data_IF_489525275056
#
_entry.id   IF_489525275056
#
_cell.length_a   1.000
_cell.length_b   1.000
_cell.length_c   1.000
_cell.angle_alpha   90.00
_cell.angle_beta   90.00
_cell.angle_gamma   90.00
#
_symmetry.space_group_name_H-M   'P 1'
#
loop_
_entity.id
_entity.type
_entity.pdbx_description
1 polymer ?
#
# COMPACT_ATOMS: atom_id res chain seq x y z
N UNK A 1 -11.44 6.98 27.27
CA UNK A 1 -12.65 5.67 27.37
C UNK A 1 -13.53 6.02 26.30
N UNK A 2 -13.05 5.06 25.61
CA UNK A 2 -13.67 4.81 23.94
C UNK A 2 -13.55 3.05 24.00
N UNK A 3 -14.90 3.04 23.59
CA UNK A 3 -15.44 1.53 23.43
C UNK A 3 -14.17 0.27 23.21
N UNK A 4 -13.58 -0.54 23.62
CA UNK A 4 -12.98 -1.69 23.57
C UNK A 4 -14.37 -2.75 22.83
N UNK A 5 -14.66 -2.65 21.89
CA UNK A 5 -15.56 -3.73 20.69
C UNK A 5 -14.92 -4.81 21.27
N UNK A 6 -15.64 -5.17 22.34
CA UNK A 6 -15.35 -7.09 23.16
C UNK A 6 -15.64 -8.25 21.93
N UNK A 7 -14.57 -8.13 20.68
CA UNK A 7 -14.62 -9.35 19.90
C UNK A 7 -14.29 -10.51 20.50
N UNK A 8 -15.09 -10.81 21.90
CA UNK A 8 -14.90 -12.29 22.26
C UNK A 8 -15.40 -13.66 21.26
N UNK A 9 -14.58 -14.31 20.65
CA UNK A 9 -14.86 -15.44 20.06
C UNK A 9 -14.01 -16.37 18.93
N UNK A 10 -12.36 -16.67 19.94
CA UNK A 10 -11.50 -16.97 19.29
C UNK A 10 -11.57 -17.95 18.43
N UNK A 11 -11.49 -17.57 16.89
CA UNK A 11 -11.38 -18.26 16.03
C UNK A 11 -9.88 -18.96 15.75
N UNK A 12 -9.59 -19.62 17.04
CA UNK A 12 -7.92 -20.10 16.78
C UNK A 12 -7.88 -21.14 15.37
N UNK A 13 -7.59 -21.00 14.16
CA UNK A 13 -7.09 -21.79 13.84
C UNK A 13 -8.00 -22.17 12.57
N UNK A 14 -8.45 -21.37 11.44
CA UNK A 14 -8.80 -21.72 10.55
C UNK A 14 -8.18 -20.89 8.99
N UNK A 15 -7.08 -20.09 9.30
CA UNK A 15 -5.99 -19.39 8.07
C UNK A 15 -6.20 -20.12 6.94
N UNK A 16 -5.95 -21.52 7.07
CA UNK A 16 -6.19 -22.31 5.44
C UNK A 16 -7.51 -22.60 4.72
N UNK A 17 -8.97 -22.31 5.51
CA UNK A 17 -10.16 -22.65 5.25
C UNK A 17 -10.61 -21.10 4.95
N UNK A 18 -10.08 -19.91 5.63
CA UNK A 18 -10.33 -18.46 4.72
C UNK A 18 -10.02 -18.15 3.68
N UNK A 19 -8.08 -19.00 3.50
CA UNK A 19 -8.10 -19.02 1.92
C UNK A 19 -8.80 -19.58 1.17
N UNK A 20 -9.10 -20.93 1.27
CA UNK A 20 -10.06 -21.68 0.61
C UNK A 20 -11.32 -20.61 0.28
N UNK A 21 -12.11 -20.28 1.10
CA UNK A 21 -13.37 -19.41 1.02
C UNK A 21 -13.26 -18.30 -0.04
N UNK A 22 -12.24 -17.44 0.40
CA UNK A 22 -11.76 -16.29 -0.40
C UNK A 22 -11.03 -16.97 -2.16
N UNK A 23 -10.78 -17.79 -2.02
CA UNK A 23 -10.51 -18.24 -3.38
C UNK A 23 -12.03 -18.53 -4.33
N UNK A 24 -13.04 -19.43 -3.85
CA UNK A 24 -14.30 -20.13 -3.73
C UNK A 24 -14.78 -18.32 -4.16
N UNK A 25 -15.02 -17.55 -3.37
CA UNK A 25 -15.61 -16.20 -3.69
C UNK A 25 -15.16 -15.87 -4.71
N UNK A 26 -13.78 -15.66 -5.20
CA UNK A 26 -12.89 -14.44 -6.22
C UNK A 26 -13.63 -15.90 -7.79
N UNK A 27 -14.00 -17.27 -7.81
CA UNK A 27 -13.57 -17.87 -8.50
C UNK A 27 -15.10 -17.80 -9.03
N UNK A 28 -16.22 -17.56 -8.14
CA UNK A 28 -17.46 -17.25 -8.51
C UNK A 28 -18.09 -15.89 -8.67
N UNK A 29 -17.19 -14.84 -8.33
CA UNK A 29 -17.36 -13.67 -8.69
C UNK A 29 -17.86 -13.27 -10.26
N UNK A 30 -17.45 -13.98 -11.48
CA UNK A 30 -17.86 -13.54 -12.53
C UNK A 30 -19.24 -13.92 -12.63
N UNK A 31 -19.45 -15.06 -12.23
CA UNK A 31 -20.80 -15.93 -12.55
C UNK A 31 -21.98 -14.76 -11.89
N UNK A 32 -21.65 -14.49 -10.86
CA UNK A 32 -22.81 -13.72 -9.89
C UNK A 32 -22.77 -12.39 -9.69
N UNK A 33 -21.46 -11.94 -10.47
CA UNK A 33 -22.00 -10.11 -10.72
C UNK A 33 -21.97 -9.71 -12.00
N UNK A 34 -21.01 -10.92 -13.16
CA UNK A 34 -21.45 -10.21 -14.35
C UNK A 34 -20.26 -9.75 -14.43
N UNK A 35 -18.66 -9.34 -13.56
CA UNK A 35 -18.00 -8.90 -13.45
C UNK A 35 -16.62 -9.62 -13.46
N UNK A 36 -15.13 -8.58 -14.03
CA UNK A 36 -13.98 -9.71 -13.56
C UNK A 36 -14.16 -8.91 -12.40
N UNK A 37 -13.33 -10.04 -11.04
CA UNK A 37 -12.67 -9.45 -9.83
C UNK A 37 -12.14 -8.88 -10.16
N UNK A 38 -11.86 -7.64 -9.84
CA UNK A 38 -10.10 -6.84 -10.17
C UNK A 38 -9.55 -6.43 -8.88
N UNK A 39 -8.95 -7.31 -8.44
CA UNK A 39 -7.97 -6.97 -7.39
C UNK A 39 -7.39 -8.61 -6.58
N UNK A 40 -6.87 -8.38 -5.71
CA UNK A 40 -6.26 -9.49 -4.72
C UNK A 40 -6.71 -9.76 -3.30
N UNK A 41 -6.51 -10.61 -2.82
CA UNK A 41 -6.55 -10.99 -0.99
C UNK A 41 -5.21 -10.95 -0.46
N UNK A 42 -4.63 -10.27 0.68
CA UNK A 42 -4.01 -10.62 1.24
C UNK A 42 -4.42 -11.31 2.91
N UNK A 43 -3.53 -12.47 3.18
CA UNK A 43 -4.91 -13.26 4.13
C UNK A 43 -3.65 -13.47 5.33
N UNK A 44 -3.56 -12.67 6.55
CA UNK A 44 -2.23 -12.81 7.21
C UNK A 44 -3.03 -13.62 8.78
N UNK A 45 -2.07 -14.87 9.08
CA UNK A 45 -2.74 -15.22 10.74
C UNK A 45 -2.15 -16.06 11.13
N UNK A 46 -2.47 -16.54 12.15
CA UNK A 46 -1.85 -17.84 12.93
C UNK A 46 -2.51 -19.16 12.87
N UNK A 47 -2.24 -20.46 12.64
CA UNK A 47 -2.85 -21.66 13.05
C UNK A 47 -2.20 -22.13 14.61
N UNK A 48 -2.92 -22.72 15.21
CA UNK A 48 -2.27 -23.34 16.36
C UNK A 48 -2.38 -25.36 15.37
N UNK A 49 -0.91 -25.71 15.79
CA UNK A 49 -0.27 -26.45 15.18
C UNK A 49 -0.12 -27.44 16.45
N UNK A 50 -0.12 -28.53 17.03
CA UNK A 50 0.20 -29.41 17.83
C UNK A 50 0.99 -28.49 19.01
N UNK A 51 0.23 -27.60 19.69
CA UNK A 51 0.39 -26.78 21.34
C UNK A 51 2.07 -25.99 20.61
N UNK A 52 1.61 -25.33 19.30
CA UNK A 52 2.24 -24.25 18.66
C UNK A 52 1.95 -23.18 17.61
N UNK A 53 1.67 -21.94 17.88
CA UNK A 53 1.27 -21.39 16.51
C UNK A 53 2.27 -20.67 15.47
N UNK A 54 1.44 -21.54 14.41
CA UNK A 54 2.38 -20.95 12.83
C UNK A 54 1.92 -19.96 12.56
N UNK A 55 3.33 -19.09 12.36
CA UNK A 55 2.11 -18.14 11.25
C UNK A 55 2.06 -18.29 9.54
N UNK A 56 0.95 -17.63 9.14
CA UNK A 56 0.36 -18.13 7.67
C UNK A 56 0.24 -16.99 6.77
N UNK A 57 0.75 -16.89 5.90
CA UNK A 57 0.53 -15.73 4.86
C UNK A 57 -0.23 -15.69 3.29
N UNK A 58 -0.98 -15.74 3.03
CA UNK A 58 -1.76 -16.10 1.76
C UNK A 58 -2.18 -14.90 0.60
N UNK A 59 -1.63 -14.96 -0.71
CA UNK A 59 -2.25 -14.25 -1.63
C UNK A 59 -3.00 -14.68 -2.65
N UNK A 60 -4.25 -14.28 -2.54
CA UNK A 60 -5.12 -14.72 -3.25
C UNK A 60 -5.23 -13.58 -5.00
N UNK A 61 -5.44 -14.60 -6.38
CA UNK A 61 -5.29 -13.58 -6.65
C UNK A 61 -5.58 -14.29 -8.30
N UNK A 62 -6.48 -13.45 -9.17
CA UNK A 62 -7.19 -14.53 -10.00
C UNK A 62 -6.03 -13.96 -11.42
N UNK A 63 -5.16 -15.39 -11.81
CA UNK A 63 -4.41 -15.37 -12.49
C UNK A 63 -5.43 -15.35 -14.59
N UNK A 64 -4.94 -14.06 -14.93
CA UNK A 64 -5.90 -13.80 -16.31
C UNK A 64 -4.71 -14.96 -17.10
N UNK A 65 -5.62 -15.55 -17.65
CA UNK A 65 -5.19 -16.32 -19.30
C UNK A 65 -4.41 -17.59 -18.37
N UNK A 66 -4.57 -18.96 -19.02
CA UNK A 66 -4.75 -19.20 -20.12
C UNK A 66 -5.97 -20.70 -20.08
N UNK A 67 -7.34 -21.07 -20.25
CA UNK A 67 -8.09 -22.36 -20.00
C UNK A 67 -7.38 -23.38 -21.19
N UNK A 68 -5.86 -23.47 -21.35
CA UNK A 68 -5.78 -25.16 -22.19
C UNK A 68 -5.01 -25.87 -20.87
N UNK A 69 -5.24 -27.06 -21.27
CA UNK A 69 -5.76 -28.11 -20.82
C UNK A 69 -4.59 -28.96 -20.04
N UNK A 70 -3.40 -28.18 -20.14
CA UNK A 70 -2.09 -28.87 -19.44
C UNK A 70 -1.36 -27.66 -18.96
N UNK A 71 -0.89 -26.55 -18.78
CA UNK A 71 -0.29 -25.76 -17.98
C UNK A 71 -0.57 -25.52 -16.71
N UNK A 72 -0.19 -26.31 -15.90
CA UNK A 72 -0.25 -25.81 -14.24
C UNK A 72 0.93 -25.21 -13.88
N UNK A 73 0.47 -23.69 -14.25
CA UNK A 73 0.96 -22.76 -13.19
C UNK A 73 -0.15 -22.04 -12.46
N UNK A 74 -0.32 -23.02 -11.23
CA UNK A 74 -0.66 -22.24 -10.50
C UNK A 74 0.85 -21.55 -9.69
N UNK A 75 0.26 -20.05 -9.59
CA UNK A 75 0.90 -19.52 -8.67
C UNK A 75 1.07 -19.99 -6.97
N UNK A 76 1.42 -20.97 -6.83
CA UNK A 76 0.91 -22.09 -5.86
C UNK A 76 0.71 -21.06 -4.60
N UNK A 77 -0.92 -21.61 -4.27
CA UNK A 77 -0.43 -22.70 -3.27
C UNK A 77 0.33 -22.84 -2.71
N UNK A 78 1.70 -22.45 -2.09
CA UNK A 78 2.72 -22.96 -1.11
C UNK A 78 1.72 -23.82 -0.17
N UNK A 79 1.67 -24.71 -0.27
CA UNK A 79 1.34 -25.82 -0.01
C UNK A 79 2.04 -26.94 -0.28
N UNK A 80 3.42 -26.50 -0.31
CA UNK A 80 4.38 -27.63 0.08
C UNK A 80 4.72 -26.84 1.40
N UNK A 81 4.17 -27.17 2.72
CA UNK A 81 4.97 -27.45 3.66
C UNK A 81 6.92 -27.93 2.92
N UNK A 82 6.98 -26.80 2.56
CA UNK A 82 8.62 -27.00 3.09
C UNK A 82 8.91 -26.36 4.20
N UNK A 83 8.46 -27.01 4.96
CA UNK A 83 9.54 -26.92 6.34
C UNK A 83 11.08 -26.79 5.64
N UNK A 84 11.28 -25.71 5.60
CA UNK A 84 12.45 -24.90 5.84
C UNK A 84 12.37 -25.28 7.47
N UNK A 85 12.96 -26.39 7.47
CA UNK A 85 13.93 -26.73 8.94
C UNK A 85 15.30 -25.87 9.03
N UNK A 86 15.18 -24.37 7.71
CA UNK A 86 16.61 -23.62 7.88
C UNK A 86 16.35 -22.99 9.20
N UNK A 87 16.92 -22.78 10.14
CA UNK A 87 16.62 -22.14 11.51
C UNK A 87 17.00 -20.92 10.85
N UNK A 88 16.77 -20.70 9.62
CA UNK A 88 17.04 -18.88 9.41
C UNK A 88 15.45 -18.33 9.09
N UNK A 89 14.86 -17.99 9.42
CA UNK A 89 13.82 -16.99 8.81
C UNK A 89 13.98 -16.06 7.83
N UNK A 90 13.99 -16.34 6.67
CA UNK A 90 13.74 -15.08 5.88
C UNK A 90 11.84 -15.47 5.95
N UNK A 91 11.84 -14.15 6.82
CA UNK A 91 10.50 -13.51 6.49
C UNK A 91 9.61 -13.41 4.94
N UNK A 92 8.87 -14.22 4.70
CA UNK A 92 7.72 -14.06 3.35
C UNK A 92 7.30 -12.51 3.19
N UNK A 93 8.31 -11.73 2.69
CA UNK A 93 7.34 -10.69 2.63
C UNK A 93 6.37 -10.66 1.14
N UNK A 94 5.06 -10.11 1.34
CA UNK A 94 4.27 -9.89 0.44
C UNK A 94 3.74 -8.48 0.16
N UNK A 95 3.79 -8.19 -1.47
CA UNK A 95 2.75 -6.72 -1.32
C UNK A 95 1.66 -7.29 -2.38
N UNK A 96 0.92 -6.00 -2.36
CA UNK A 96 -0.41 -6.13 -2.85
C UNK A 96 -0.53 -4.53 -3.14
N UNK A 97 -1.22 -4.58 -4.50
CA UNK A 97 -1.69 -2.94 -4.69
C UNK A 97 -0.44 -2.55 -5.82
N UNK A 98 -0.72 -1.16 -6.07
CA UNK A 98 0.41 -0.94 -7.55
C UNK A 98 1.19 -0.19 -6.65
N UNK A 99 1.11 0.50 -5.43
CA UNK A 99 2.41 0.87 -5.15
C UNK A 99 2.94 0.00 -3.96
N UNK A 100 3.15 -1.34 -4.25
CA UNK A 100 3.53 -2.33 -3.50
C UNK A 100 4.63 -2.35 -4.30
N UNK A 101 4.93 -2.31 -5.25
CA UNK A 101 7.07 -2.43 -5.52
C UNK A 101 7.71 -1.41 -5.23
N UNK A 102 7.04 -0.48 -5.37
CA UNK A 102 7.93 1.32 -4.66
C UNK A 102 8.37 0.54 -2.97
N UNK A 103 6.98 0.16 -2.51
CA UNK A 103 7.59 -0.56 -0.93
C UNK A 103 8.27 -1.18 -0.85
N UNK A 104 8.67 -2.07 -2.04
CA UNK A 104 9.73 -3.22 -1.68
C UNK A 104 11.28 -3.01 -1.95
N UNK A 105 11.49 -2.07 -3.20
CA UNK A 105 12.30 -1.59 -3.33
C UNK A 105 12.75 -0.22 -1.92
N UNK A 106 12.36 0.33 -1.50
CA UNK A 106 12.95 1.02 0.06
C UNK A 106 12.82 -0.43 0.85
N UNK A 107 12.08 -0.98 1.38
CA UNK A 107 11.99 -2.32 2.25
C UNK A 107 13.66 -2.65 1.87
N UNK A 108 13.84 -3.28 0.56
CA UNK A 108 15.30 -3.64 0.80
C UNK A 108 16.64 -3.30 0.40
N UNK A 109 16.40 -1.72 0.18
CA UNK A 109 17.79 -0.45 0.34
C UNK A 109 17.70 -0.27 1.70
N UNK A 110 17.30 -0.53 2.57
CA UNK A 110 16.96 -0.05 3.95
C UNK A 110 17.38 -1.00 5.30
N UNK A 111 17.43 -2.68 4.59
CA UNK A 111 17.70 -3.60 5.66
C UNK A 111 16.59 -3.93 6.29
N UNK A 112 16.74 -4.91 6.98
CA UNK A 112 15.51 -5.07 8.27
C UNK A 112 16.05 -4.61 9.77
N UNK A 113 14.86 -3.69 10.38
CA UNK A 113 15.42 -3.50 11.61
C UNK A 113 15.58 -4.73 13.08
N UNK A 114 16.14 -4.77 13.65
CA UNK A 114 16.24 -5.93 14.68
C UNK A 114 15.90 -5.51 16.00
N UNK A 115 15.18 -4.91 16.06
CA UNK A 115 13.85 -4.39 17.03
C UNK A 115 13.02 -4.67 16.53
N UNK A 116 11.40 -4.70 17.33
CA UNK A 116 9.80 -4.06 16.90
C UNK A 116 10.04 -2.49 16.87
N UNK A 117 10.90 -1.90 17.24
CA UNK A 117 10.49 -0.29 17.16
C UNK A 117 10.97 0.01 15.72
N UNK A 118 12.22 -0.50 15.57
CA UNK A 118 13.37 -0.64 14.30
C UNK A 118 12.00 -0.78 13.13
N UNK A 119 11.57 -2.12 13.25
CA UNK A 119 10.79 -2.73 12.14
C UNK A 119 9.35 -1.73 11.57
N UNK A 120 8.63 -1.21 13.05
CA UNK A 120 7.60 -0.65 12.83
C UNK A 120 8.18 0.77 11.96
N UNK A 121 9.53 1.38 12.52
CA UNK A 121 10.00 2.32 11.89
C UNK A 121 10.04 2.28 10.51
N UNK A 122 10.51 1.04 9.93
CA UNK A 122 11.08 1.19 8.47
C UNK A 122 9.73 1.02 8.10
N UNK A 123 8.57 0.23 8.45
CA UNK A 123 7.30 -0.04 7.82
C UNK A 123 6.70 1.06 7.60
N UNK A 124 6.86 2.70 8.61
CA UNK A 124 6.02 3.46 8.12
C UNK A 124 6.69 4.22 6.72
N UNK A 125 8.23 4.41 6.80
CA UNK A 125 8.95 5.32 5.98
C UNK A 125 8.99 4.36 4.36
N UNK A 126 8.46 3.00 4.34
CA UNK A 126 8.01 2.06 3.64
C UNK A 126 6.92 2.42 2.93
N UNK A 127 6.02 2.27 3.78
CA UNK A 127 4.47 3.06 3.32
C UNK A 127 4.41 4.58 3.02
N UNK A 128 5.18 5.08 3.42
CA UNK A 128 5.29 6.53 3.29
C UNK A 128 6.34 7.25 1.62
N UNK A 129 7.39 6.21 1.60
CA UNK A 129 7.84 6.33 0.39
C UNK A 129 6.85 5.99 -0.81
N UNK A 130 5.93 4.81 -0.56
CA UNK A 130 5.38 4.27 -1.63
C UNK A 130 4.60 5.43 -1.30
N UNK A 131 3.79 5.85 -0.79
CA UNK A 131 2.79 6.88 -1.01
C UNK A 131 3.45 8.60 -1.78
N UNK A 132 4.56 8.76 -0.98
CA UNK A 132 5.25 9.95 -2.27
C UNK A 132 5.58 9.81 -3.72
N UNK A 133 5.65 8.63 -4.14
CA UNK A 133 5.85 8.40 -5.50
C UNK A 133 5.11 7.47 -6.14
N UNK A 134 3.51 6.97 -5.54
CA UNK A 134 3.02 6.56 -6.45
C UNK A 134 1.28 7.12 -6.06
N UNK A 135 1.08 7.85 -7.63
CA UNK A 135 -0.30 8.91 -7.06
C UNK A 135 -1.33 8.01 -7.10
N UNK A 136 -1.33 6.75 -6.95
CA UNK A 136 -2.58 5.58 -6.39
C UNK A 136 -2.52 5.88 -5.25
N UNK A 137 -1.26 5.85 -4.35
CA UNK A 137 -1.09 5.55 -2.86
C UNK A 137 -1.64 6.98 -2.25
N UNK A 138 -2.23 6.61 -0.98
CA UNK A 138 -2.33 8.03 -0.29
C UNK A 138 -3.07 7.82 0.79
N UNK A 139 -3.83 8.89 1.65
CA UNK A 139 -4.67 8.89 2.77
C UNK A 139 -4.16 8.70 4.16
N UNK A 140 -4.30 7.26 4.66
CA UNK A 140 -4.21 6.81 5.59
C UNK A 140 -2.70 6.23 5.65
N UNK A 141 -1.80 6.19 6.90
CA UNK A 141 -0.34 4.70 6.72
C UNK A 141 -1.48 4.24 8.03
N UNK A 142 -1.51 2.68 8.20
CA UNK A 142 -1.71 1.58 8.70
C UNK A 142 -1.00 1.12 8.95
N UNK A 143 -0.42 0.22 10.38
CA UNK A 143 0.42 -0.77 10.58
C UNK A 143 -0.54 -1.59 11.71
N UNK A 144 -0.73 -2.88 11.10
CA UNK A 144 -1.37 -3.88 11.97
C UNK A 144 -0.49 -5.01 12.19
N UNK A 145 -0.32 -5.51 13.96
CA UNK A 145 0.33 -6.34 14.04
C UNK A 145 -0.88 -7.47 14.16
N UNK A 146 -0.44 -8.84 13.76
CA UNK A 146 -1.18 -9.35 13.63
C UNK A 146 -0.75 -11.23 14.70
N UNK A 147 -1.04 -11.06 15.87
CA UNK A 147 -1.19 -11.94 16.68
C UNK A 147 -1.77 -13.78 16.70
N UNK A 148 -1.49 -14.32 17.46
CA UNK A 148 -1.87 -15.99 17.84
C UNK A 148 -3.55 -15.63 18.11
N UNK A 149 -3.63 -14.53 18.94
CA UNK A 149 -4.91 -14.10 19.47
C UNK A 149 -5.71 -13.43 19.21
N UNK A 150 -5.38 -12.68 18.15
CA UNK A 150 -5.85 -11.26 17.66
C UNK A 150 -5.36 -10.29 16.65
N UNK A 151 -5.13 -8.81 16.31
CA UNK A 151 -4.58 -8.40 15.54
C UNK A 151 -4.73 -6.78 16.28
N UNK A 152 -3.71 -5.60 16.27
CA UNK A 152 -3.83 -5.13 17.11
C UNK A 152 -3.45 -3.91 16.07
N UNK A 153 -4.03 -2.81 15.91
CA UNK A 153 -3.73 -1.21 14.46
C UNK A 153 -2.63 -0.76 15.54
N UNK A 154 -1.06 -0.99 15.52
CA UNK A 154 -0.43 -0.37 16.16
C UNK A 154 0.37 1.10 15.82
N UNK A 155 -0.23 1.31 14.63
CA UNK A 155 -0.23 2.54 13.99
C UNK A 155 -1.25 3.20 12.83
N UNK A 156 -1.78 4.32 12.93
CA UNK A 156 -3.00 4.92 12.04
C UNK A 156 -2.70 6.57 11.83
N UNK A 157 -2.05 6.98 10.93
CA UNK A 157 -2.26 8.35 10.90
C UNK A 157 -2.21 8.96 9.02
N UNK A 158 -2.32 10.00 9.13
CA UNK A 158 -2.68 10.94 7.91
C UNK A 158 -0.89 11.02 7.19
N UNK A 159 -1.40 10.73 5.78
CA UNK A 159 -0.32 10.75 5.30
C UNK A 159 0.71 11.92 5.24
N UNK A 160 0.18 12.98 5.26
CA UNK A 160 0.62 14.53 5.37
C UNK A 160 1.55 14.47 6.63
N UNK A 161 0.56 13.76 7.53
CA UNK A 161 1.16 13.96 8.81
C UNK A 161 2.35 12.90 9.43
N UNK A 162 2.79 12.15 9.08
CA UNK A 162 3.49 11.04 8.52
C UNK A 162 4.90 11.64 8.17
N UNK A 163 4.42 12.38 6.91
CA UNK A 163 5.13 13.53 5.69
C UNK A 163 6.20 14.44 6.83
N UNK A 164 5.26 15.06 7.55
CA UNK A 164 6.27 16.19 8.28
C UNK A 164 6.90 15.47 9.36
N UNK A 165 6.48 14.08 9.93
CA UNK A 165 7.46 13.85 10.93
C UNK A 165 8.56 13.10 10.09
N UNK A 166 8.98 12.89 9.15
CA UNK A 166 9.88 12.06 8.49
C UNK A 166 10.24 12.80 7.27
N UNK A 167 9.79 13.70 7.75
CA UNK A 167 10.26 15.10 6.12
C UNK A 167 11.77 15.15 5.89
N UNK A 168 12.90 15.17 7.14
CA UNK A 168 14.22 14.77 6.65
C UNK A 168 14.61 13.41 6.25
N UNK A 169 14.08 12.31 6.91
CA UNK A 169 14.12 10.81 6.25
C UNK A 169 14.06 11.45 4.77
N UNK A 170 13.09 11.62 3.93
CA UNK A 170 12.37 11.55 2.81
C UNK A 170 12.45 12.89 2.09
N UNK A 171 13.40 13.92 2.43
CA UNK A 171 13.82 14.58 1.66
C UNK A 171 14.74 14.31 0.40
N UNK A 172 15.59 13.42 0.97
CA UNK A 172 16.50 12.83 -0.12
C UNK A 172 16.22 12.06 -1.36
N UNK A 173 14.48 11.98 -1.55
CA UNK A 173 14.09 11.54 -2.61
C UNK A 173 12.84 12.45 -3.24
N UNK A 174 12.80 13.57 -2.94
CA UNK A 174 12.08 15.36 -3.55
C UNK A 174 13.29 16.00 -3.83
N UNK A 175 14.32 15.88 -4.64
CA UNK A 175 15.17 16.83 -5.45
C UNK A 175 14.57 17.66 -6.11
N UNK A 176 13.93 17.11 -6.94
CA UNK A 176 13.03 17.54 -8.41
C UNK A 176 11.41 17.53 -7.85
N UNK A 177 11.25 17.60 -6.77
CA UNK A 177 9.70 18.08 -6.08
C UNK A 177 9.19 19.41 -5.85
N UNK A 178 8.32 19.33 -6.06
CA UNK A 178 7.66 21.01 -5.42
C UNK A 178 6.34 20.81 -4.41
N UNK A 179 6.20 21.06 -3.15
CA UNK A 179 4.93 21.05 -2.63
C UNK A 179 4.31 22.06 -3.06
N UNK A 180 2.73 21.71 -3.82
CA UNK A 180 1.64 22.54 -3.93
C UNK A 180 0.30 22.77 -2.95
N UNK A 181 -0.11 23.32 -2.76
CA UNK A 181 -1.17 23.81 -2.48
C UNK A 181 -2.62 24.77 -3.12
N UNK A 182 -3.40 23.84 -3.10
CA UNK A 182 -4.23 23.91 -3.98
C UNK A 182 -5.81 23.76 -3.51
N UNK A 183 -6.83 25.06 -3.88
CA UNK A 183 -7.91 25.24 -3.38
C UNK A 183 -8.76 23.81 -3.65
N UNK A 184 -9.52 23.48 -2.29
CA UNK A 184 -10.70 22.19 -2.56
C UNK A 184 -11.94 22.74 -2.38
N UNK A 185 -12.24 23.98 -3.29
CA UNK A 185 -13.31 25.11 -3.07
C UNK A 185 -14.24 24.46 -4.19
N UNK A 186 -14.23 23.90 -5.23
CA UNK A 186 -15.00 23.74 -6.68
C UNK A 186 -15.70 22.04 -6.01
N UNK A 187 -14.98 21.39 -6.01
CA UNK A 187 -15.23 19.85 -6.28
C UNK A 187 -15.11 18.99 -5.13
N UNK A 188 -15.33 17.52 -4.26
CA UNK A 188 -14.83 16.59 -4.06
C UNK A 188 -13.93 16.05 -4.65
N UNK A 189 -12.52 15.59 -3.84
CA UNK A 189 -11.63 15.21 -4.61
C UNK A 189 -11.82 13.48 -4.82
N UNK A 190 -12.07 13.21 -6.21
CA UNK A 190 -12.18 11.86 -6.43
C UNK A 190 -10.44 11.29 -7.24
N UNK A 191 -10.38 10.31 -7.68
CA UNK A 191 -9.30 9.96 -8.28
C UNK A 191 -9.02 10.15 -9.80
N UNK A 192 -10.58 10.30 -10.60
CA UNK A 192 -10.76 11.00 -11.87
C UNK A 192 -10.30 12.39 -11.53
N UNK A 193 -10.60 13.02 -11.26
CA UNK A 193 -10.49 14.57 -10.55
C UNK A 193 -8.67 14.87 -10.67
N UNK A 194 -8.08 13.60 -9.94
CA UNK A 194 -6.46 13.99 -10.06
C UNK A 194 -6.00 13.69 -11.36
N UNK A 195 -6.40 12.62 -12.23
CA UNK A 195 -5.97 11.91 -13.75
C UNK A 195 -6.18 13.36 -14.56
N UNK A 196 -6.92 13.60 -14.39
CA UNK A 196 -7.25 14.96 -14.92
C UNK A 196 -6.72 16.28 -14.93
N UNK A 197 -6.11 16.10 -13.40
CA UNK A 197 -4.94 17.57 -13.10
C UNK A 197 -3.87 16.98 -13.57
N UNK A 198 -3.77 15.56 -13.58
CA UNK A 198 -2.19 15.20 -14.24
C UNK A 198 -1.72 15.17 -15.56
N UNK A 199 -3.46 15.14 -16.26
CA UNK A 199 -3.12 15.38 -17.57
C UNK A 199 -2.96 17.02 -18.43
N UNK A 200 -3.95 18.08 -17.41
CA UNK A 200 -2.87 19.32 -17.40
C UNK A 200 -2.08 19.35 -17.26
N UNK A 201 -1.19 19.43 -15.99
CA UNK A 201 0.15 19.98 -15.53
C UNK A 201 1.03 18.81 -17.12
N UNK A 202 0.55 17.92 -17.34
CA UNK A 202 1.89 17.42 -18.13
C UNK A 202 1.51 17.92 -19.94
N UNK A 203 0.38 18.62 -19.82
CA UNK A 203 -0.04 19.21 -21.43
C UNK A 203 0.87 20.63 -21.22
N UNK A 204 1.27 21.13 -20.16
CA UNK A 204 1.39 22.60 -19.45
C UNK A 204 3.39 22.95 -19.47
N UNK A 205 3.41 21.70 -18.55
CA UNK A 205 5.03 21.74 -17.71
C UNK A 205 5.56 20.61 -18.60
N UNK A 206 6.32 20.74 -19.49
CA UNK A 206 7.32 19.89 -20.30
C UNK A 206 7.96 19.26 -19.68
N UNK A 207 8.65 19.07 -18.58
CA UNK A 207 9.21 18.33 -17.49
C UNK A 207 8.55 17.77 -16.60
N UNK A 208 7.04 17.96 -16.53
CA UNK A 208 6.52 16.96 -15.31
C UNK A 208 6.74 15.52 -15.44
N UNK A 209 6.38 14.85 -14.55
CA UNK A 209 6.42 13.42 -14.79
C UNK A 209 4.55 13.20 -13.61
N UNK A 210 4.58 13.54 -12.62
CA UNK A 210 3.49 13.40 -12.03
C UNK A 210 2.86 14.03 -10.83
N UNK A 211 2.10 14.14 -10.18
CA UNK A 211 1.48 14.52 -8.99
C UNK A 211 0.67 13.60 -8.13
N UNK A 212 1.21 13.78 -6.84
CA UNK A 212 0.54 12.57 -6.00
C UNK A 212 0.21 13.41 -4.45
N UNK A 213 -1.02 12.86 -4.26
CA UNK A 213 -1.43 13.69 -3.16
C UNK A 213 -1.40 12.64 -1.65
N UNK A 214 -0.72 14.56 -0.77
CA UNK A 214 -0.85 14.02 0.87
C UNK A 214 -1.47 13.95 1.63
N UNK A 215 -2.52 15.17 1.27
CA UNK A 215 -3.70 15.08 2.18
C UNK A 215 -4.44 16.18 1.82
N UNK A 216 -6.11 15.74 2.29
CA UNK A 216 -6.96 16.61 1.59
C UNK A 216 -7.31 17.14 2.83
N UNK A 217 -8.12 18.05 2.86
CA UNK A 217 -9.06 18.74 4.03
C UNK A 217 -10.00 19.91 3.25
N UNK A 218 -11.04 20.26 3.68
CA UNK A 218 -11.92 20.98 3.34
C UNK A 218 -11.41 22.58 2.55
N UNK A 219 -10.62 22.73 2.32
CA UNK A 219 -10.19 23.99 2.03
C UNK A 219 -9.39 23.59 1.04
N UNK A 220 -8.42 22.95 1.52
CA UNK A 220 -7.21 22.49 0.69
C UNK A 220 -7.06 21.14 0.14
N UNK A 221 -6.05 20.85 -0.90
CA UNK A 221 -5.48 19.92 -1.62
C UNK A 221 -3.78 20.23 -1.47
N UNK A 222 -3.03 19.12 -0.56
CA UNK A 222 -1.67 19.17 -0.51
C UNK A 222 -0.92 18.09 -1.92
N UNK A 223 -0.52 18.53 -2.38
CA UNK A 223 0.40 17.73 -3.61
C UNK A 223 1.74 18.18 -3.71
N UNK A 224 2.55 16.91 -3.91
CA UNK A 224 3.74 16.71 -4.31
C UNK A 224 3.69 16.75 -6.03
N UNK A 225 4.25 17.57 -7.01
CA UNK A 225 4.62 17.51 -8.00
C UNK A 225 5.61 17.20 -7.93
N UNK A 226 5.85 15.98 -9.39
CA UNK A 226 7.54 15.56 -9.57
C UNK A 226 7.42 16.12 -11.49
N UNK A 227 9.41 16.49 -11.19
CA UNK A 227 9.63 16.67 -12.23
C UNK A 227 11.00 15.95 -12.81
N UNK A 228 11.60 15.73 -13.75
CA UNK A 228 12.37 15.05 -14.47
C UNK A 228 13.83 16.18 -14.08
N UNK A 229 13.62 17.54 -14.22
CA UNK A 229 14.97 17.88 -13.53
C UNK A 229 14.04 19.38 -12.60
N UNK A 230 15.45 20.22 -12.43
CA UNK A 230 15.94 21.31 -11.39
C UNK A 230 14.37 21.82 -11.07
N UNK A 231 13.84 22.24 -10.28
CA UNK A 231 12.43 22.64 -9.77
C UNK A 231 12.54 24.23 -9.45
N UNK A 232 13.53 24.72 -9.24
CA UNK A 232 13.32 26.33 -8.99
C UNK A 232 13.15 27.14 -10.14
N UNK A 233 13.82 26.64 -11.36
CA UNK A 233 13.11 27.14 -12.95
C UNK A 233 11.68 26.94 -13.27
N UNK A 234 11.15 26.09 -12.63
CA UNK A 234 9.73 25.83 -12.45
C UNK A 234 8.71 26.18 -11.79
N UNK A 235 9.04 26.61 -10.27
CA UNK A 235 8.68 27.66 -9.25
C UNK A 235 8.40 29.09 -9.72
N UNK A 236 8.77 29.56 -10.51
CA UNK A 236 8.41 30.67 -11.09
C UNK A 236 7.29 30.62 -12.23
N UNK A 237 7.13 29.87 -13.13
CA UNK A 237 5.77 29.25 -14.01
C UNK A 237 4.72 29.01 -13.39
N UNK A 238 5.19 28.34 -12.26
CA UNK A 238 4.03 28.09 -11.65
C UNK A 238 3.48 29.11 -10.69
N UNK A 239 4.17 29.76 -10.25
CA UNK A 239 3.52 31.03 -9.81
C UNK A 239 2.80 32.53 -11.12
N UNK A 240 2.95 32.36 -12.17
CA UNK A 240 2.23 32.98 -13.15
C UNK A 240 0.90 32.23 -13.35
N UNK A 241 0.73 30.95 -13.19
CA UNK A 241 -0.46 30.00 -13.20
C UNK A 241 -1.46 30.43 -12.44
N UNK A 242 -0.87 30.09 -10.83
CA UNK A 242 -1.92 30.97 -9.95
C UNK A 242 -2.56 32.47 -9.82
N UNK A 243 -1.67 33.07 -10.50
CA UNK A 243 -1.80 34.62 -10.28
C UNK A 243 -3.13 35.34 -11.64
N UNK A 244 -3.91 34.30 -11.84
CA UNK A 244 -4.99 34.53 -12.93
C UNK A 244 -5.87 33.18 -12.62
#
# INVERSE_FOLDING_TARGET
>A
MENEMDINGGVAGDIHRAATLAQEYIRTWKSMFRKLFLGSVLIIGWENSNKSFRRYNYLVIIHRGILTSQDKCISAISCTPRIHTNKDCVFATHQNGIGGHFAFEYYLSHGKGSSREELLELLKHVLLYATIVDPMSGGLICVTEVRPFGFSKIYSHRVLEVFFDHYDDMAKYLPHTLVSLWCNCDHEYTYEHNEKVNGVLFGFLGDYHKSVVLGINRKFVVRLLHFSYQVHAKYEQLKELNAY
#
